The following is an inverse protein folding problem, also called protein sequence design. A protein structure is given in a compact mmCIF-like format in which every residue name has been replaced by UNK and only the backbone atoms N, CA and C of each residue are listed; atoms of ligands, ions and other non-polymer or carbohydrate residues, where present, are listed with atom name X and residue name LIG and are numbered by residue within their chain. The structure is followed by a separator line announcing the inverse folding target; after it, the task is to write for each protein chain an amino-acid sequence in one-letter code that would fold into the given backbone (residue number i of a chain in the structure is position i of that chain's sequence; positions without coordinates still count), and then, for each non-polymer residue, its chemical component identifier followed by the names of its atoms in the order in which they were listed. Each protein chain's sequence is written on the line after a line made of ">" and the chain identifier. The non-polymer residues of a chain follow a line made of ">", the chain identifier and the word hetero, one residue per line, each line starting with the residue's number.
data_IF_711324283191
#
_entry.id   IF_711324283191
#
_cell.length_a   1.000
_cell.length_b   1.000
_cell.length_c   1.000
_cell.angle_alpha   90.00
_cell.angle_beta   90.00
_cell.angle_gamma   90.00
#
_symmetry.space_group_name_H-M   'P 1'
#
loop_
_entity.id
_entity.type
_entity.pdbx_description
1 polymer ?
#
# COMPACT_ATOMS: atom_id res chain seq x y z
N UNK A 1 -23.27 -6.15 13.25
CA UNK A 1 -22.56 -6.76 12.68
C UNK A 1 -22.23 -6.09 11.08
N UNK A 2 -22.76 -5.36 10.51
CA UNK A 2 -23.24 -4.52 9.36
C UNK A 2 -22.03 -3.21 9.60
N UNK A 3 -22.02 -1.97 11.31
CA UNK A 3 -21.55 -1.12 11.33
C UNK A 3 -19.61 -1.75 12.02
N UNK A 4 -19.26 -2.82 11.98
CA UNK A 4 -18.00 -3.64 12.57
C UNK A 4 -17.59 -3.88 10.85
N UNK A 5 -18.00 -4.02 10.27
CA UNK A 5 -17.23 -4.80 8.50
C UNK A 5 -17.18 -2.92 8.09
N UNK A 6 -18.05 -2.07 8.18
CA UNK A 6 -17.88 -1.09 7.83
C UNK A 6 -16.41 -0.13 8.36
N UNK A 7 -16.47 -0.33 9.56
CA UNK A 7 -15.25 0.66 10.71
C UNK A 7 -14.25 -0.09 10.49
N UNK A 8 -13.94 -1.40 9.67
CA UNK A 8 -13.08 -2.46 9.49
C UNK A 8 -12.20 -2.06 8.18
N UNK A 9 -13.17 -1.72 7.24
CA UNK A 9 -13.44 -1.44 5.90
C UNK A 9 -13.30 -2.59 5.29
N UNK A 10 -13.53 -3.54 5.75
CA UNK A 10 -13.80 -5.20 5.15
C UNK A 10 -14.40 -4.98 3.47
N UNK A 11 -15.93 -4.36 3.89
CA UNK A 11 -16.38 -4.08 2.33
C UNK A 11 -15.68 -3.53 1.43
N UNK A 12 -14.57 -2.88 1.53
CA UNK A 12 -13.60 -2.06 0.35
C UNK A 12 -12.26 -2.79 0.63
N UNK A 13 -12.06 -3.83 -0.41
CA UNK A 13 -11.22 -5.03 0.41
C UNK A 13 -9.65 -4.20 -0.57
N UNK A 14 -9.96 -3.64 -1.37
CA UNK A 14 -8.70 -3.26 -1.77
C UNK A 14 -7.85 -2.47 -1.30
N UNK A 15 -7.78 -2.07 -0.12
CA UNK A 15 -6.91 -1.45 0.82
C UNK A 15 -5.84 -2.70 1.63
N UNK A 16 -6.52 -3.83 1.34
CA UNK A 16 -6.23 -5.10 2.14
C UNK A 16 -5.16 -5.64 0.61
N UNK A 17 -5.38 -5.71 -0.57
CA UNK A 17 -4.82 -6.33 -1.33
C UNK A 17 -3.20 -5.48 -1.45
N UNK A 18 -3.27 -4.28 -1.57
CA UNK A 18 -2.20 -2.96 -1.86
C UNK A 18 -1.71 -3.18 -0.60
N UNK A 19 -1.85 -3.47 0.34
CA UNK A 19 -0.90 -3.99 1.61
C UNK A 19 -0.28 -4.86 1.64
N UNK A 20 -1.28 -6.32 1.40
CA UNK A 20 -0.42 -7.35 0.84
C UNK A 20 0.39 -7.57 -0.34
N UNK A 21 0.11 -6.93 -1.31
CA UNK A 21 0.70 -7.53 -2.56
C UNK A 21 2.30 -6.91 -2.28
N UNK A 22 2.97 -5.74 -1.46
CA UNK A 22 4.29 -5.65 -1.39
C UNK A 22 4.85 -7.13 -0.60
N UNK A 23 4.27 -7.30 0.24
CA UNK A 23 4.35 -9.03 1.02
C UNK A 23 4.57 -9.98 0.23
N UNK A 24 3.59 -9.91 -0.78
CA UNK A 24 3.72 -11.69 -2.00
C UNK A 24 4.53 -11.02 -2.49
N UNK A 25 4.98 -10.41 -3.37
CA UNK A 25 6.23 -9.91 -4.31
C UNK A 25 7.50 -10.34 -3.40
N UNK A 26 7.89 -9.79 -2.57
CA UNK A 26 9.19 -10.25 -1.27
C UNK A 26 9.39 -11.66 -1.38
N UNK A 27 8.10 -11.99 -0.55
CA UNK A 27 7.76 -13.95 -0.56
C UNK A 27 8.31 -14.42 -2.05
N UNK A 28 7.99 -14.18 -2.52
CA UNK A 28 8.08 -14.86 -4.19
C UNK A 28 9.37 -14.55 -4.55
N UNK A 29 9.90 -13.30 -4.64
CA UNK A 29 11.31 -12.96 -4.79
C UNK A 29 12.85 -13.42 -3.82
N UNK A 30 11.94 -14.11 -3.06
CA UNK A 30 12.75 -15.36 -1.91
C UNK A 30 13.18 -16.68 -2.25
N UNK A 31 11.86 -17.04 -3.31
CA UNK A 31 11.68 -18.16 -3.95
C UNK A 31 12.74 -18.54 -5.12
N UNK A 32 13.25 -17.39 -5.46
CA UNK A 32 14.62 -17.21 -6.57
C UNK A 32 15.96 -17.76 -6.14
N UNK A 33 15.85 -17.16 -4.52
CA UNK A 33 17.65 -18.01 -4.39
C UNK A 33 17.21 -19.12 -3.70
N UNK A 34 15.58 -19.59 -2.60
CA UNK A 34 16.02 -21.09 -2.13
C UNK A 34 14.28 -21.31 -2.47
N UNK A 35 14.23 -22.38 -2.96
CA UNK A 35 12.88 -22.68 -3.20
C UNK A 35 12.34 -23.53 -1.74
N UNK A 36 11.38 -22.75 -0.85
CA UNK A 36 10.79 -23.90 0.02
C UNK A 36 9.05 -23.14 -0.08
N UNK A 37 8.57 -24.54 -0.16
CA UNK A 37 7.15 -23.90 -0.88
C UNK A 37 6.33 -24.47 0.37
N UNK A 38 6.56 -25.19 1.24
CA UNK A 38 5.72 -25.18 2.85
C UNK A 38 6.15 -23.71 2.98
N UNK A 39 7.27 -23.21 3.54
CA UNK A 39 7.44 -21.67 4.17
C UNK A 39 7.04 -20.55 3.30
N UNK A 40 7.01 -21.09 2.07
CA UNK A 40 6.41 -20.11 1.48
C UNK A 40 4.83 -19.62 1.35
N UNK A 41 3.98 -20.60 1.37
CA UNK A 41 2.72 -20.99 1.46
C UNK A 41 2.55 -20.64 2.77
N UNK A 42 3.03 -20.73 4.19
CA UNK A 42 2.84 -20.58 5.16
C UNK A 42 2.79 -18.85 5.59
N UNK A 43 3.91 -18.49 5.03
CA UNK A 43 4.15 -17.15 5.30
C UNK A 43 3.04 -16.39 4.74
N UNK A 44 2.90 -16.90 2.45
CA UNK A 44 1.97 -16.08 2.06
C UNK A 44 0.54 -15.72 2.88
N UNK A 45 0.01 -16.63 3.32
CA UNK A 45 -1.04 -17.04 4.19
C UNK A 45 -1.17 -16.13 5.27
N UNK A 46 0.09 -16.42 6.34
CA UNK A 46 0.38 -14.96 7.51
C UNK A 46 0.19 -13.66 7.22
N UNK A 47 0.74 -13.27 6.05
CA UNK A 47 1.06 -11.92 5.33
C UNK A 47 -0.16 -11.91 5.01
N UNK A 48 -1.13 -12.59 4.10
CA UNK A 48 -2.64 -11.89 3.73
C UNK A 48 -3.59 -11.82 4.96
N UNK A 49 -3.32 -12.53 6.31
CA UNK A 49 -4.10 -12.60 7.30
C UNK A 49 -3.68 -11.48 8.13
N UNK A 50 -2.38 -11.28 8.06
CA UNK A 50 -1.79 -9.66 8.60
C UNK A 50 -2.20 -8.76 8.25
N UNK A 51 -2.53 -8.36 6.86
CA UNK A 51 -2.52 -7.68 5.98
C UNK A 51 -4.01 -7.27 6.53
N UNK A 52 -5.20 -7.97 6.20
CA UNK A 52 -6.33 -7.60 6.96
C UNK A 52 -6.56 -7.07 8.30
N UNK A 53 -5.91 -7.95 9.01
CA UNK A 53 -5.69 -7.26 10.41
C UNK A 53 -5.17 -5.38 10.59
N UNK A 54 -4.09 -5.62 9.57
CA UNK A 54 -3.13 -4.16 9.75
C UNK A 54 -4.04 -3.24 9.01
N UNK A 55 -4.22 -3.23 7.76
CA UNK A 55 -5.00 -2.54 7.40
C UNK A 55 -6.46 -2.24 8.03
N UNK A 56 -6.75 -3.25 8.34
CA UNK A 56 -8.43 -2.88 9.38
C UNK A 56 -8.23 -1.54 10.51
N UNK A 57 -6.89 -2.04 11.82
CA UNK A 57 -6.69 -1.27 12.62
C UNK A 57 -5.94 -0.22 12.11
N UNK A 58 -5.44 0.09 11.46
CA UNK A 58 -4.42 1.37 10.51
C UNK A 58 -5.61 2.06 9.81
N UNK A 59 -6.86 2.06 9.41
CA UNK A 59 -8.17 2.62 9.03
C UNK A 59 -9.07 2.92 10.07
N UNK A 60 -8.85 2.18 11.49
CA UNK A 60 -9.81 2.80 12.44
C UNK A 60 -8.86 3.94 13.20
N UNK A 61 -7.35 3.54 13.44
CA UNK A 61 -6.82 4.48 14.09
C UNK A 61 -6.65 5.83 13.23
N UNK A 62 -6.43 5.67 11.46
CA UNK A 62 -6.64 6.85 10.85
C UNK A 62 -8.00 7.58 11.20
N UNK A 63 -8.72 6.71 11.32
CA UNK A 63 -10.51 7.86 11.28
C UNK A 63 -10.76 8.52 12.82
N UNK A 64 -9.72 7.95 13.57
CA UNK A 64 -9.58 8.29 15.11
C UNK A 64 -9.11 9.72 14.90
N UNK A 65 -7.56 9.82 14.61
CA UNK A 65 -6.57 10.94 14.44
C UNK A 65 -7.17 11.76 13.59
N UNK A 66 -8.40 11.49 12.42
CA UNK A 66 -8.86 12.49 11.21
C UNK A 66 -10.26 13.08 11.24
N UNK A 67 -10.92 12.63 12.93
CA UNK A 67 -12.50 12.97 13.41
C UNK A 67 -12.88 14.27 12.53
N UNK A 68 -11.68 14.97 13.71
CA UNK A 68 -12.43 16.58 13.29
C UNK A 68 -12.08 16.58 11.63
N UNK A 69 -11.48 16.23 10.95
CA UNK A 69 -10.89 16.56 9.22
C UNK A 69 -11.90 16.06 8.77
N UNK A 70 -11.85 14.50 8.71
CA UNK A 70 -13.28 13.89 8.23
C UNK A 70 -14.57 14.10 8.39
N UNK A 71 -15.52 14.92 9.24
CA UNK A 71 -16.31 15.48 9.48
C UNK A 71 -16.54 16.79 8.61
N UNK A 72 -15.34 17.39 8.00
CA UNK A 72 -15.64 18.38 7.06
C UNK A 72 -15.19 18.41 5.92
N UNK A 73 -15.58 17.20 5.32
CA UNK A 73 -14.69 16.52 3.87
C UNK A 73 -16.39 15.81 3.76
N UNK A 74 -16.76 15.83 2.15
CA UNK A 74 -18.29 15.42 1.94
C UNK A 74 -17.77 14.19 1.88
N UNK A 75 -17.15 13.40 1.35
CA UNK A 75 -16.92 12.08 0.90
C UNK A 75 -16.85 10.84 2.49
N UNK A 76 -16.07 11.67 3.16
CA UNK A 76 -15.54 10.76 4.62
C UNK A 76 -16.88 11.57 6.07
N UNK A 77 -17.73 12.28 5.73
CA UNK A 77 -18.56 12.77 7.07
C UNK A 77 -19.42 12.05 7.36
N UNK A 78 -19.61 10.94 6.61
CA UNK A 78 -20.35 9.87 6.87
C UNK A 78 -19.36 8.62 7.69
N UNK A 79 -18.56 8.61 8.04
CA UNK A 79 -17.41 7.53 9.00
C UNK A 79 -17.85 7.78 9.92
N UNK A 80 -18.55 6.49 10.12
CA UNK A 80 -18.77 5.96 12.18
C UNK A 80 -18.51 6.65 12.89
N UNK A 81 -17.08 6.93 13.09
CA UNK A 81 -16.24 7.95 13.92
C UNK A 81 -16.28 9.53 13.60
N UNK A 82 -16.20 9.70 12.51
CA UNK A 82 -16.58 11.04 12.53
C UNK A 82 -17.96 11.59 12.68
N UNK A 83 -18.72 10.77 12.11
CA UNK A 83 -20.24 11.11 12.66
C UNK A 83 -21.18 10.79 14.10
N UNK A 84 -20.09 10.40 14.69
CA UNK A 84 -20.18 10.07 16.31
C UNK A 84 -21.00 8.73 16.28
N UNK A 85 -21.68 7.94 15.39
CA UNK A 85 -21.88 6.63 15.37
C UNK A 85 -21.07 5.70 16.13
N UNK A 86 -19.94 5.67 16.07
CA UNK A 86 -19.24 4.72 17.13
C UNK A 86 -18.38 5.62 18.16
N UNK A 87 -18.34 5.61 19.04
CA UNK A 87 -17.58 6.31 20.01
C UNK A 87 -15.77 5.99 19.79
N UNK A 88 -14.52 6.88 20.52
CA UNK A 88 -13.67 6.76 20.47
C UNK A 88 -12.99 5.99 20.61
N UNK A 89 -13.55 5.84 21.96
CA UNK A 89 -13.42 4.61 23.25
C UNK A 89 -13.67 3.15 22.17
N UNK A 90 -14.77 3.22 21.66
CA UNK A 90 -15.10 1.47 21.46
C UNK A 90 -14.02 1.43 20.25
N UNK A 91 -13.92 2.49 19.65
CA UNK A 91 -12.81 2.86 18.40
C UNK A 91 -11.29 1.96 18.87
N UNK A 92 -11.02 2.46 20.06
CA UNK A 92 -9.58 2.05 20.32
C UNK A 92 -9.61 0.49 20.99
N UNK A 93 -10.81 0.07 21.56
CA UNK A 93 -10.87 -1.59 21.93
C UNK A 93 -10.82 -2.20 20.33
N UNK A 94 -11.23 -1.79 19.40
CA UNK A 94 -11.50 -2.24 18.07
C UNK A 94 -9.61 -2.51 17.90
N UNK A 95 -9.36 -1.40 17.81
CA UNK A 95 -7.66 -1.79 17.64
C UNK A 95 -6.79 -2.95 18.79
N UNK A 96 -7.21 -2.50 19.87
CA UNK A 96 -6.29 -3.26 21.03
C UNK A 96 -7.07 -4.95 20.49
N UNK A 97 -8.00 -5.21 20.02
CA UNK A 97 -8.28 -6.31 19.91
C UNK A 97 -7.73 -6.81 18.49
N UNK A 98 -7.91 -6.29 17.62
CA UNK A 98 -7.35 -6.55 16.52
C UNK A 98 -5.23 -6.10 16.69
N UNK A 99 -4.69 -5.96 17.68
CA UNK A 99 -3.55 -5.54 17.49
C UNK A 99 -2.92 -7.19 18.43
N UNK A 100 -3.95 -7.59 18.57
CA UNK A 100 -3.44 -9.26 20.05
C UNK A 100 -3.36 -10.54 18.52
N UNK A 101 -3.77 -10.33 17.62
CA UNK A 101 -3.76 -11.57 16.47
C UNK A 101 -2.70 -10.93 15.72
N UNK A 102 -2.36 -9.67 15.45
CA UNK A 102 -1.24 -9.32 14.63
C UNK A 102 0.12 -9.78 14.96
N UNK A 103 0.44 -9.38 16.70
CA UNK A 103 0.96 -10.09 17.39
C UNK A 103 1.59 -11.68 17.57
N UNK A 104 0.37 -12.22 17.59
CA UNK A 104 0.55 -13.47 17.18
C UNK A 104 1.54 -13.80 16.36
N UNK A 105 0.64 -13.38 15.47
CA UNK A 105 1.32 -13.87 13.91
C UNK A 105 2.63 -13.20 13.54
N UNK A 106 3.25 -12.28 14.31
CA UNK A 106 4.50 -11.59 14.42
C UNK A 106 5.52 -12.07 15.03
N UNK A 107 5.03 -12.89 16.23
CA UNK A 107 5.72 -13.81 17.24
C UNK A 107 5.86 -15.35 16.25
N UNK A 108 5.19 -15.65 14.92
CA UNK A 108 5.85 -16.60 14.54
C UNK A 108 7.39 -16.37 13.61
N UNK A 109 7.57 -15.35 13.31
CA UNK A 109 8.93 -14.91 12.39
C UNK A 109 9.89 -15.05 13.25
N UNK A 110 11.21 -15.23 12.53
CA UNK A 110 12.01 -14.90 13.67
C UNK A 110 12.60 -13.84 14.02
N UNK A 111 13.90 -13.50 14.67
CA UNK A 111 14.45 -11.97 15.93
C UNK A 111 14.41 -10.96 14.97
N UNK A 112 14.84 -10.96 14.22
CA UNK A 112 14.98 -9.75 13.05
C UNK A 112 13.81 -9.18 12.33
N UNK A 113 12.93 -10.60 12.34
CA UNK A 113 11.56 -9.62 11.21
C UNK A 113 10.37 -9.22 12.30
N UNK A 114 10.78 -9.74 14.13
CA UNK A 114 9.88 -9.46 14.90
C UNK A 114 10.32 -7.60 15.12
N UNK A 115 11.46 -8.02 15.65
CA UNK A 115 12.36 -6.20 15.38
C UNK A 115 11.85 -5.37 14.11
N UNK A 116 11.59 -6.09 12.88
CA UNK A 116 11.91 -4.99 12.44
C UNK A 116 9.95 -4.65 11.85
N UNK A 117 9.11 -6.06 12.20
CA UNK A 117 7.89 -5.75 12.45
C UNK A 117 7.32 -4.26 13.17
N UNK A 118 7.52 -4.21 14.39
CA UNK A 118 7.65 -3.67 15.73
C UNK A 118 8.06 -2.28 15.05
N UNK A 119 9.32 -2.16 14.63
CA UNK A 119 9.29 -0.70 13.70
C UNK A 119 8.85 -0.25 13.24
N UNK A 120 7.67 -0.82 12.02
CA UNK A 120 6.78 -0.41 11.21
C UNK A 120 6.18 0.50 12.20
N UNK A 121 5.66 0.14 13.62
CA UNK A 121 4.79 0.96 14.45
C UNK A 121 5.05 2.55 14.63
N UNK A 122 6.08 2.94 14.50
CA UNK A 122 6.61 4.48 14.07
C UNK A 122 6.16 5.13 12.79
N UNK A 123 6.13 4.16 11.85
CA UNK A 123 5.32 4.84 10.45
C UNK A 123 3.80 4.84 10.66
N UNK A 124 3.30 4.07 11.17
CA UNK A 124 1.79 3.32 11.25
C UNK A 124 1.45 4.93 11.97
N UNK A 125 1.74 5.26 13.25
CA UNK A 125 1.49 5.84 14.22
C UNK A 125 1.54 7.69 13.68
N UNK A 126 2.90 7.85 12.72
CA UNK A 126 3.65 8.59 12.43
C UNK A 126 2.27 8.96 11.28
N UNK A 127 2.34 8.68 10.17
CA UNK A 127 1.36 8.42 9.39
C UNK A 127 0.29 9.50 8.88
N UNK A 128 -0.27 9.77 9.91
CA UNK A 128 -2.25 10.19 9.34
C UNK A 128 -1.43 11.78 10.09
N UNK A 129 -0.82 11.64 10.80
CA UNK A 129 -0.15 13.30 10.76
C UNK A 129 0.38 14.18 10.22
N UNK A 130 1.02 13.52 9.23
CA UNK A 130 1.82 14.00 8.04
C UNK A 130 1.24 15.24 6.96
N UNK A 131 -0.34 14.90 6.57
CA UNK A 131 -1.07 15.52 5.79
C UNK A 131 -1.26 17.23 6.86
N UNK A 132 -1.20 17.16 7.87
CA UNK A 132 -1.17 18.70 8.71
C UNK A 132 0.56 19.27 9.12
N UNK A 133 1.10 18.47 8.04
CA UNK A 133 2.60 19.02 8.19
C UNK A 133 3.36 19.57 7.25
N UNK A 134 3.30 18.37 5.96
CA UNK A 134 3.82 18.80 4.86
C UNK A 134 2.71 18.19 3.68
N UNK A 135 3.23 18.29 2.53
CA UNK A 135 2.83 17.96 1.12
C UNK A 135 2.64 16.91 0.61
N UNK A 136 3.21 15.57 1.66
CA UNK A 136 4.19 14.29 1.01
C UNK A 136 3.32 13.29 2.03
N UNK A 137 1.81 13.60 2.10
CA UNK A 137 1.65 11.83 3.28
C UNK A 137 1.22 11.23 2.41
N UNK A 138 1.62 11.14 0.99
CA UNK A 138 1.49 10.22 0.29
C UNK A 138 2.88 9.11 0.33
N UNK A 139 3.74 9.98 0.48
CA UNK A 139 5.27 9.22 -0.05
C UNK A 139 5.28 8.86 1.64
N UNK A 140 4.87 8.83 2.71
CA UNK A 140 4.67 8.53 4.24
C UNK A 140 3.41 7.15 3.71
N UNK A 141 2.87 7.22 3.18
CA UNK A 141 2.14 5.85 3.29
C UNK A 141 2.43 5.34 2.50
N UNK A 142 3.23 5.09 1.45
CA UNK A 142 4.40 4.14 0.73
C UNK A 142 5.36 3.51 1.27
N UNK A 143 6.30 4.30 2.04
CA UNK A 143 6.93 4.01 3.32
C UNK A 143 6.03 2.75 4.20
N UNK A 144 5.20 3.54 4.61
CA UNK A 144 4.29 2.37 5.59
C UNK A 144 3.60 1.17 5.00
N UNK A 145 3.36 1.37 3.56
CA UNK A 145 2.43 0.22 3.11
C UNK A 145 3.26 -0.35 2.15
N UNK A 146 4.46 -0.33 1.70
CA UNK A 146 5.54 -1.44 1.49
C UNK A 146 6.67 -1.91 2.50
N UNK A 147 6.78 -1.94 3.67
CA UNK A 147 7.12 -1.88 4.92
C UNK A 147 7.09 -3.84 4.79
N UNK A 148 5.81 -4.48 4.18
CA UNK A 148 5.50 -5.85 3.91
C UNK A 148 6.93 -6.32 2.80
N UNK A 149 7.45 -5.63 2.33
CA UNK A 149 8.70 -6.09 1.32
C UNK A 149 9.76 -6.39 2.68
N UNK A 150 10.13 -5.60 3.47
CA UNK A 150 11.40 -5.83 4.08
C UNK A 150 11.28 -7.02 4.99
N UNK A 151 9.58 -6.83 5.75
CA UNK A 151 9.02 -8.20 6.36
C UNK A 151 9.35 -9.52 5.33
N UNK A 152 8.85 -9.54 4.55
CA UNK A 152 8.52 -11.12 3.63
C UNK A 152 9.75 -11.38 2.82
N UNK A 153 11.37 -10.38 2.76
CA UNK A 153 12.26 -10.64 2.35
C UNK A 153 13.08 -11.40 4.13
N UNK A 154 12.97 -10.90 5.10
CA UNK A 154 13.57 -10.85 6.40
C UNK A 154 12.76 -12.61 6.91
N UNK A 155 12.11 -12.78 6.80
CA UNK A 155 11.65 -14.17 7.53
C UNK A 155 12.14 -15.26 7.00
N UNK A 156 12.83 -15.33 5.66
CA UNK A 156 13.44 -16.59 5.08
C UNK A 156 15.29 -16.17 5.50
N UNK A 157 15.73 -14.45 5.49
CA UNK A 157 17.06 -14.40 4.98
C UNK A 157 17.81 -13.86 6.04
N UNK A 158 16.80 -13.19 7.69
CA UNK A 158 17.17 -12.34 8.37
C UNK A 158 18.00 -11.26 8.31
N UNK A 159 18.22 -10.34 7.55
CA UNK A 159 19.23 -9.52 6.61
C UNK A 159 18.23 -8.76 5.81
N UNK A 160 18.51 -7.80 5.37
CA UNK A 160 17.87 -7.00 4.37
C UNK A 160 19.26 -6.39 3.41
N UNK A 161 18.79 -6.90 2.12
CA UNK A 161 19.66 -6.91 0.87
C UNK A 161 19.04 -5.67 0.04
N UNK A 162 20.14 -5.56 -1.04
CA UNK A 162 20.14 -4.30 -1.77
C UNK A 162 18.92 -4.52 -2.94
N UNK A 163 18.92 -6.00 -3.25
CA UNK A 163 17.68 -6.00 -4.08
C UNK A 163 16.20 -5.55 -3.05
N UNK A 164 15.92 -6.35 -2.15
CA UNK A 164 15.08 -5.68 -1.16
C UNK A 164 14.68 -4.39 -1.16
N UNK A 165 15.57 -3.83 -0.96
CA UNK A 165 15.81 -2.36 -1.20
C UNK A 165 14.97 -1.59 -2.39
N UNK A 166 15.58 -1.96 -3.32
CA UNK A 166 15.41 -1.92 -4.87
C UNK A 166 13.73 -2.28 -4.65
N UNK A 167 13.05 -3.86 -4.61
CA UNK A 167 11.53 -3.64 -4.46
C UNK A 167 11.31 -2.70 -3.50
N UNK A 168 11.96 -2.78 -2.12
CA UNK A 168 10.53 -1.85 -1.49
C UNK A 168 10.68 -0.16 -1.86
N UNK A 169 11.47 0.62 -2.59
CA UNK A 169 11.54 1.46 -3.72
C UNK A 169 10.36 1.30 -4.35
N UNK A 170 10.55 0.49 -5.34
CA UNK A 170 9.71 0.17 -6.26
C UNK A 170 8.20 0.28 -5.87
N UNK A 171 7.59 -0.55 -4.63
CA UNK A 171 6.63 -0.03 -3.80
C UNK A 171 6.49 1.15 -3.48
N UNK A 172 7.24 2.15 -3.06
CA UNK A 172 6.93 3.23 -2.20
C UNK A 172 6.48 4.48 -3.83
N UNK A 173 7.31 4.03 -4.73
CA UNK A 173 6.81 4.90 -5.80
C UNK A 173 5.51 4.59 -6.03
N UNK A 174 5.08 3.32 -6.50
CA UNK A 174 4.17 3.16 -6.99
C UNK A 174 3.00 3.41 -6.13
N UNK A 175 2.90 3.22 -4.79
CA UNK A 175 1.91 3.93 -3.94
C UNK A 175 1.77 5.23 -4.05
N UNK A 176 2.95 6.04 -3.98
CA UNK A 176 2.95 7.37 -4.25
C UNK A 176 2.35 7.40 -5.48
N UNK A 177 2.12 7.37 -6.64
CA UNK A 177 1.46 7.35 -7.57
C UNK A 177 0.24 7.20 -7.60
N UNK A 178 -0.64 6.30 -6.97
CA UNK A 178 -1.45 5.55 -7.04
C UNK A 178 -2.40 6.11 -6.07
N UNK A 179 -1.94 6.80 -4.42
CA UNK A 179 -2.60 7.38 -3.52
C UNK A 179 -2.87 9.11 -4.21
N UNK A 180 -1.52 9.62 -4.74
CA UNK A 180 -1.93 10.56 -5.51
C UNK A 180 -3.43 10.86 -6.21
N UNK A 181 -3.23 9.88 -7.40
CA UNK A 181 -4.96 9.13 -7.80
C UNK A 181 -6.19 9.56 -7.18
N UNK A 182 -5.52 8.78 -5.70
CA UNK A 182 -6.61 8.50 -4.62
C UNK A 182 -7.16 9.52 -4.23
N UNK A 183 -6.13 10.78 -3.91
CA UNK A 183 -6.62 11.87 -3.13
C UNK A 183 -7.09 13.15 -3.85
N UNK A 184 -7.01 12.51 -5.43
CA UNK A 184 -7.74 13.63 -6.14
C UNK A 184 -9.40 13.49 -5.81
N UNK A 185 -9.99 12.70 -5.24
CA UNK A 185 -11.26 12.68 -4.74
C UNK A 185 -11.35 13.91 -3.98
N UNK A 186 -10.90 14.03 -2.73
CA UNK A 186 -11.12 14.68 -1.93
C UNK A 186 -10.46 16.45 -2.39
N UNK A 187 -9.87 16.47 -3.27
CA UNK A 187 -8.88 17.72 -3.38
C UNK A 187 -9.56 19.26 -3.15
N UNK A 188 -11.04 19.17 -3.74
CA UNK A 188 -11.73 20.11 -3.65
C UNK A 188 -12.00 20.17 -1.63
N UNK A 189 -12.23 19.87 -1.52
CA UNK A 189 -12.47 19.85 -0.26
C UNK A 189 -11.49 20.12 1.06
N UNK A 190 -10.31 19.23 0.11
CA UNK A 190 -8.74 19.49 1.13
C UNK A 190 -8.45 20.85 1.14
N UNK A 191 -8.28 21.57 0.20
CA UNK A 191 -8.15 22.90 -0.51
C UNK A 191 -8.77 23.97 0.14
N UNK A 192 -10.36 23.92 0.35
CA UNK A 192 -11.18 24.66 1.70
C UNK A 192 -10.70 24.30 3.16
N UNK A 193 -10.54 23.34 3.64
CA UNK A 193 -9.71 22.78 4.74
C UNK A 193 -8.38 23.15 5.27
N UNK A 194 -7.66 23.63 4.00
CA UNK A 194 -5.63 23.82 4.23
C UNK A 194 -5.50 22.58 4.52
N UNK A 195 -5.79 21.03 4.40
CA UNK A 195 -5.27 19.73 4.62
C UNK A 195 -4.39 19.64 3.15
N UNK A 196 -3.35 18.77 3.48
CA UNK A 196 -1.83 19.19 2.34
C UNK A 196 -1.92 17.61 1.61
N UNK A 197 -1.29 17.50 0.45
CA UNK A 197 -1.35 16.34 0.04
C UNK A 197 -0.44 16.53 -1.54
N UNK A 198 -0.42 15.54 -1.78
CA UNK A 198 0.96 15.56 -3.46
C UNK A 198 -0.31 15.66 -4.69
N UNK A 199 -1.76 15.57 -4.38
CA UNK A 199 -2.52 16.10 -5.43
C UNK A 199 -2.97 17.26 -4.84
N UNK A 200 -2.90 18.13 -4.39
CA UNK A 200 -2.75 19.84 -4.01
C UNK A 200 -1.47 20.56 -4.54
N UNK A 201 -0.39 19.64 -4.27
CA UNK A 201 0.90 20.04 -4.70
C UNK A 201 1.25 20.11 -5.97
N UNK A 202 0.89 19.39 -6.58
CA UNK A 202 1.42 18.99 -7.82
C UNK A 202 -0.27 18.75 -9.01
N UNK A 203 -0.78 20.12 -8.27
CA UNK A 203 -2.66 20.35 -9.17
C UNK A 203 -1.88 20.64 -10.66
N UNK A 204 -0.96 21.72 -10.92
CA UNK A 204 -0.80 22.28 -12.72
C UNK A 204 0.06 21.39 -13.15
N UNK A 205 1.21 20.16 -12.32
CA UNK A 205 1.35 19.03 -13.61
C UNK A 205 1.45 17.66 -12.97
N UNK A 206 0.52 17.16 -12.33
CA UNK A 206 -0.14 15.72 -12.14
C UNK A 206 0.03 14.79 -13.14
N UNK A 207 0.26 15.00 -14.19
CA UNK A 207 0.60 14.24 -15.07
C UNK A 207 2.26 13.84 -15.33
N UNK A 208 3.34 14.60 -15.18
CA UNK A 208 4.51 14.23 -15.12
C UNK A 208 4.83 13.95 -13.88
N UNK A 209 4.18 14.07 -12.71
CA UNK A 209 4.43 13.42 -10.98
C UNK A 209 3.84 12.29 -11.71
N UNK A 210 2.82 12.13 -12.15
CA UNK A 210 2.47 10.65 -11.36
C UNK A 210 3.39 10.14 -12.65
N UNK A 211 4.03 10.36 -14.08
CA UNK A 211 5.00 9.94 -15.14
C UNK A 211 5.94 9.47 -14.47
N UNK A 212 6.82 10.35 -13.52
CA UNK A 212 8.21 10.36 -13.00
C UNK A 212 7.56 8.92 -11.74
N UNK A 213 6.42 9.27 -11.08
CA UNK A 213 6.12 7.91 -10.10
C UNK A 213 5.95 6.77 -10.47
N UNK A 214 5.55 6.84 -11.41
CA UNK A 214 5.34 5.51 -12.48
C UNK A 214 6.92 4.64 -13.13
N UNK A 215 7.51 5.54 -14.02
CA UNK A 215 9.13 5.52 -14.54
C UNK A 215 9.92 4.35 -13.46
N UNK A 216 9.62 5.68 -12.27
CA UNK A 216 10.63 5.52 -11.43
C UNK A 216 10.48 4.22 -10.31
N UNK A 217 9.23 3.23 -10.13
CA UNK A 217 8.81 2.02 -10.05
C UNK A 217 9.01 1.18 -10.99
N UNK A 218 8.99 1.50 -12.54
CA UNK A 218 8.78 0.21 -13.71
C UNK A 218 10.72 0.13 -14.06
N UNK A 219 11.53 1.50 -13.50
CA UNK A 219 13.25 1.49 -13.58
C UNK A 219 13.50 0.35 -12.65
N UNK A 220 13.22 0.53 -11.44
CA UNK A 220 13.93 -0.27 -10.21
C UNK A 220 13.21 -1.43 -10.56
N UNK A 221 11.65 -1.84 -10.99
CA UNK A 221 11.91 -3.31 -11.25
C UNK A 221 12.62 -3.62 -12.64
N UNK A 222 13.06 -3.18 -13.31
CA UNK A 222 14.17 -3.43 -14.50
C UNK A 222 15.25 -3.57 -13.67
N UNK A 223 15.77 -2.93 -12.81
CA UNK A 223 16.97 -2.83 -12.60
C UNK A 223 17.16 -4.03 -11.55
N UNK A 224 15.86 -4.31 -10.92
CA UNK A 224 15.91 -5.46 -9.79
C UNK A 224 16.16 -6.82 -10.80
N UNK A 225 15.32 -6.67 -11.93
CA UNK A 225 15.59 -8.10 -13.10
C UNK A 225 17.07 -7.97 -13.62
N UNK A 226 17.79 -7.38 -14.29
CA UNK A 226 18.73 -7.25 -14.06
C UNK A 226 19.98 -7.69 -13.01
N UNK A 227 19.60 -7.14 -11.88
CA UNK A 227 21.03 -7.11 -10.68
C UNK A 227 20.67 -8.98 -10.43
N UNK A 228 19.30 -9.50 -10.35
CA UNK A 228 19.25 -10.62 -10.21
C UNK A 228 19.24 -11.81 -11.12
N UNK A 229 19.62 -11.10 -11.97
CA UNK A 229 19.99 -12.02 -13.61
C UNK A 229 18.72 -12.84 -13.87
N UNK A 230 17.18 -12.09 -14.37
CA UNK A 230 15.97 -12.56 -14.49
C UNK A 230 15.95 -12.92 -16.19
N UNK A 231 15.00 -13.74 -16.51
CA UNK A 231 14.99 -14.51 -17.62
C UNK A 231 14.17 -12.91 -19.01
N UNK A 232 14.66 -12.90 -20.27
CA UNK A 232 14.16 -12.11 -21.18
C UNK A 232 12.18 -11.87 -20.76
N UNK A 233 12.17 -12.93 -20.50
CA UNK A 233 10.30 -12.94 -20.23
C UNK A 233 10.17 -11.92 -19.33
N UNK A 234 10.83 -11.99 -18.04
CA UNK A 234 10.43 -10.75 -17.38
C UNK A 234 10.50 -9.39 -17.74
N UNK A 235 11.29 -9.18 -18.19
CA UNK A 235 11.45 -7.74 -18.98
C UNK A 235 10.32 -7.45 -19.80
N UNK A 236 9.63 -8.49 -20.87
CA UNK A 236 8.55 -8.11 -21.61
C UNK A 236 7.41 -7.99 -20.61
N UNK A 237 7.02 -8.70 -19.85
CA UNK A 237 5.81 -9.01 -18.68
C UNK A 237 6.10 -7.60 -17.91
N UNK A 238 6.96 -7.13 -17.74
CA UNK A 238 7.57 -6.02 -17.20
C UNK A 238 7.05 -4.50 -17.66
N UNK A 239 7.86 -4.92 -19.29
CA UNK A 239 6.95 -3.95 -20.12
C UNK A 239 5.10 -3.63 -20.31
N UNK A 240 5.04 -4.84 -19.98
CA UNK A 240 3.13 -4.84 -20.52
C UNK A 240 2.87 -4.33 -18.69
N UNK A 241 3.27 -4.79 -17.64
CA UNK A 241 2.59 -3.78 -16.47
C UNK A 241 3.25 -2.10 -16.34
N UNK A 242 4.15 -1.90 -17.40
CA UNK A 242 4.59 -0.32 -17.44
C UNK A 242 3.40 0.18 -18.29
N UNK A 243 2.70 -0.28 -19.29
CA UNK A 243 1.25 -0.17 -20.04
C UNK A 243 0.40 -0.34 -19.31
N UNK A 244 -0.07 -0.55 -17.98
CA UNK A 244 -1.14 -1.02 -17.32
C UNK A 244 -0.64 0.67 -16.66
N UNK A 245 0.20 1.09 -15.74
CA UNK A 245 0.76 2.53 -15.27
C UNK A 245 0.49 3.32 -15.87
N UNK A 246 0.74 3.15 -17.46
CA UNK A 246 1.08 4.24 -18.58
C UNK A 246 -0.90 4.65 -18.77
N UNK A 247 -1.56 3.74 -18.90
CA UNK A 247 -2.57 3.54 -19.37
C UNK A 247 -3.89 4.68 -18.27
N UNK A 248 -3.20 4.16 -16.71
CA UNK A 248 -4.02 4.67 -15.96
C UNK A 248 -3.90 6.48 -15.55
N UNK A 249 -2.41 7.08 -16.22
CA UNK A 249 -1.54 8.24 -16.34
C UNK A 249 -2.93 8.94 -17.52
N UNK A 250 -2.79 8.61 -18.64
CA UNK A 250 -3.72 8.94 -19.58
C UNK A 250 -5.12 8.82 -19.44
N UNK A 251 -5.87 7.86 -18.92
CA UNK A 251 -7.24 8.19 -18.21
C UNK A 251 -7.45 9.57 -17.62
N UNK A 252 -6.76 9.40 -16.14
CA UNK A 252 -7.22 10.11 -15.29
C UNK A 252 -6.82 11.54 -16.09
N UNK A 253 -6.33 12.12 -16.53
CA UNK A 253 -5.93 12.79 -17.35
C UNK A 253 -7.38 13.57 -18.20
N UNK A 254 -8.54 12.90 -18.37
CA UNK A 254 -9.68 12.88 -19.38
C UNK A 254 -10.76 12.63 -18.41
N UNK A 255 -10.54 12.70 -17.09
CA UNK A 255 -11.22 12.91 -15.85
C UNK A 255 -11.55 14.02 -15.43
N UNK A 256 -13.03 14.54 -15.39
CA UNK A 256 -12.74 15.95 -14.44
C UNK A 256 -13.11 15.42 -12.95
N UNK A 257 -12.80 16.45 -12.66
CA UNK A 257 -12.54 16.47 -10.90
C UNK A 257 -13.67 16.29 -10.07
N UNK A 258 -14.55 16.05 -10.79
CA UNK A 258 -15.79 15.71 -9.71
C UNK A 258 -16.43 14.40 -10.29
N UNK A 259 -15.82 13.31 -11.32
CA UNK A 259 -16.13 12.10 -11.30
C UNK A 259 -15.32 11.25 -10.50
N UNK A 260 -15.54 11.27 -9.29
CA UNK A 260 -15.23 10.64 -8.08
C UNK A 260 -15.18 9.05 -8.07
N UNK A 261 -16.02 8.36 -8.86
CA UNK A 261 -16.42 6.75 -9.44
C UNK A 261 -15.55 6.12 -10.49
N UNK A 262 -15.02 7.10 -11.51
CA UNK A 262 -13.87 7.02 -12.31
C UNK A 262 -12.51 7.54 -12.19
N UNK A 263 -12.00 8.12 -10.66
CA UNK A 263 -11.15 8.17 -10.06
C UNK A 263 -10.80 6.50 -9.68
N UNK A 264 -12.30 6.75 -8.52
CA UNK A 264 -12.08 5.22 -7.25
C UNK A 264 -11.77 4.00 -8.45
N UNK A 265 -12.04 3.88 -9.67
CA UNK A 265 -12.06 2.67 -10.77
C UNK A 265 -10.70 2.75 -11.37
N UNK A 266 -10.05 3.40 -10.96
CA UNK A 266 -8.62 3.74 -11.53
C UNK A 266 -7.62 3.67 -10.44
N UNK A 267 -7.79 3.81 -9.26
CA UNK A 267 -7.68 3.68 -7.98
C UNK A 267 -7.42 1.76 -7.82
N UNK A 268 -8.80 1.53 -8.24
CA UNK A 268 -9.03 0.08 -7.91
C UNK A 268 -8.16 -0.67 -8.28
N UNK A 269 -7.80 -0.67 -10.16
CA UNK A 269 -7.26 -0.87 -10.70
C UNK A 269 -5.64 -1.44 -10.70
N UNK A 270 -5.19 -0.84 -9.41
CA UNK A 270 -3.76 -1.45 -8.79
C UNK A 270 -3.52 -2.49 -8.28
N UNK A 271 -4.73 -3.05 -8.03
CA UNK A 271 -5.25 -4.44 -7.69
C UNK A 271 -4.71 -5.26 -8.64
N UNK A 272 -4.88 -5.16 -10.00
CA UNK A 272 -4.65 -6.00 -11.48
C UNK A 272 -2.94 -5.84 -11.71
N UNK A 273 -2.32 -4.53 -11.01
CA UNK A 273 -1.07 -4.14 -11.25
C UNK A 273 -0.19 -4.76 -10.29
N UNK A 274 -0.46 -4.83 -9.18
CA UNK A 274 0.22 -5.62 -8.07
C UNK A 274 0.01 -7.02 -8.20
N UNK A 275 -0.92 -7.78 -8.35
CA UNK A 275 -1.71 -9.08 -9.00
C UNK A 275 -0.79 -9.32 -10.38
N UNK A 276 -0.28 -8.87 -11.08
CA UNK A 276 0.43 -8.96 -12.39
C UNK A 276 2.15 -8.86 -11.99
N UNK A 277 2.52 -8.31 -10.73
CA UNK A 277 3.82 -8.26 -10.26
C UNK A 277 3.77 -9.38 -9.66
N UNK A 278 3.44 -9.73 -8.88
CA UNK A 278 3.29 -11.34 -8.16
C UNK A 278 3.33 -12.27 -8.70
N UNK A 279 2.46 -11.83 -9.96
CA UNK A 279 2.46 -13.59 -11.45
C UNK A 279 3.92 -13.72 -12.01
N UNK A 280 4.16 -12.05 -12.28
CA UNK A 280 5.66 -12.16 -13.09
C UNK A 280 6.32 -12.90 -11.52
N UNK A 281 6.90 -12.46 -10.83
CA UNK A 281 7.87 -12.86 -9.77
C UNK A 281 7.52 -14.35 -9.77
N UNK A 282 6.24 -15.04 -9.70
CA UNK A 282 5.86 -16.21 -9.39
C UNK A 282 6.25 -16.93 -10.97
N UNK A 283 6.13 -16.95 -11.68
CA UNK A 283 6.96 -17.62 -13.21
C UNK A 283 8.67 -17.25 -13.27
N UNK A 284 9.30 -16.29 -12.68
CA UNK A 284 10.13 -16.23 -12.85
C UNK A 284 10.92 -17.76 -11.80
N UNK A 285 10.54 -18.25 -11.28
CA UNK A 285 10.74 -18.97 -9.94
C UNK A 285 10.95 -20.66 -11.05
N UNK A 286 10.45 -20.74 -12.26
CA UNK A 286 10.23 -21.59 -13.40
C UNK A 286 11.71 -21.35 -14.55
N UNK A 287 11.24 -19.86 -15.02
CA UNK A 287 12.16 -19.68 -16.07
C UNK A 287 13.78 -18.80 -15.58
N UNK A 288 13.45 -18.33 -14.41
CA UNK A 288 14.83 -17.56 -14.32
C UNK A 288 16.23 -18.58 -13.73
#
# INVERSE_FOLDING_TARGET
>A
MYQFVSLLRLNKPIGIFLLFWPCAWSLTMTQWFVVNNYLFIKYLILFFIGSIIMRSAGCVYNDIVDKKIDFRVQRTKKRLIASGKISVTTAWLSISFLIIPALIILFQFNNFSKILGLSSGLLIITYPFMKRITFWPQLFLGFTFNWGVLLGWSVFFENITLETIILYMTGVFWTLGYDTIYALQDKVDDLKIKVKSTAIKFRHDLKNFLFFCYISSITLLVALGFLTGRSFIYFILIAIAALHLTFQVIIIQKIKSNNKDKIQKVFNSNNSFGLLIFLIFFLEIYYG
#
